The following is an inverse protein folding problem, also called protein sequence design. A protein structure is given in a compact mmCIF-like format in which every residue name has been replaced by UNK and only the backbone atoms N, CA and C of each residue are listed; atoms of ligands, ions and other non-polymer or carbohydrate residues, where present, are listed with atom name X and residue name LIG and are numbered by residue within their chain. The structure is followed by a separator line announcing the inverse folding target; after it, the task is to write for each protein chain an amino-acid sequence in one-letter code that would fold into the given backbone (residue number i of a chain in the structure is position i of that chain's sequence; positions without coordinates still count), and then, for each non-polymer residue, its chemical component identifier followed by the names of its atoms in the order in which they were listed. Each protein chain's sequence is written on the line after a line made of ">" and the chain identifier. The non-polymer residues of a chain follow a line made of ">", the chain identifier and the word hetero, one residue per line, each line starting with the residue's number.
data_IF_328529571379
#
_entry.id   IF_328529571379
#
_cell.length_a   1.000
_cell.length_b   1.000
_cell.length_c   1.000
_cell.angle_alpha   90.00
_cell.angle_beta   90.00
_cell.angle_gamma   90.00
#
_symmetry.space_group_name_H-M   'P 1'
#
loop_
_entity.id
_entity.type
_entity.pdbx_description
1 polymer ?
#
# COMPACT_ATOMS: atom_id res chain seq x y z
N UNK A 1 7.99 -11.15 -14.06
CA UNK A 1 8.45 -11.16 -12.83
C UNK A 1 7.75 -9.92 -12.04
N UNK A 2 6.97 -9.51 -11.56
CA UNK A 2 6.83 -8.66 -10.35
C UNK A 2 7.27 -7.74 -9.59
N UNK A 3 7.42 -7.08 -9.00
CA UNK A 3 7.42 -6.46 -7.51
C UNK A 3 6.03 -5.92 -6.73
N UNK A 4 5.98 -6.15 -5.71
CA UNK A 4 4.68 -6.04 -4.36
C UNK A 4 5.77 -5.33 -3.72
N UNK A 5 5.36 -4.01 -3.70
CA UNK A 5 5.93 -2.91 -2.45
C UNK A 5 5.28 -2.39 -1.33
N UNK A 6 5.45 -2.16 -0.03
CA UNK A 6 4.86 -1.36 0.61
C UNK A 6 5.52 0.19 0.89
N UNK A 7 4.51 1.19 0.67
CA UNK A 7 5.08 2.56 1.63
C UNK A 7 4.02 3.20 2.32
N UNK A 8 5.13 3.60 3.08
CA UNK A 8 4.51 4.76 4.25
C UNK A 8 4.75 5.70 3.91
N UNK A 9 3.87 6.51 4.69
CA UNK A 9 4.04 7.87 4.56
C UNK A 9 4.05 9.17 5.85
N UNK A 10 4.99 9.37 7.05
CA UNK A 10 4.51 9.72 8.01
C UNK A 10 3.76 11.15 8.06
N UNK A 11 3.18 11.38 7.41
CA UNK A 11 1.91 12.43 7.37
C UNK A 11 0.26 11.53 7.83
N UNK A 12 0.70 10.13 8.17
CA UNK A 12 -0.87 9.44 8.03
C UNK A 12 -0.25 7.85 8.90
N UNK A 13 -0.16 8.56 10.58
CA UNK A 13 0.22 7.60 11.48
C UNK A 13 -0.77 6.69 11.29
N UNK A 14 -0.60 4.86 11.67
CA UNK A 14 -1.16 3.53 11.03
C UNK A 14 -1.68 3.25 9.41
N UNK A 15 -0.96 4.02 8.02
CA UNK A 15 -1.52 3.83 7.11
C UNK A 15 -0.05 3.05 6.25
N UNK A 16 -0.57 1.97 5.74
CA UNK A 16 0.69 1.55 4.99
C UNK A 16 -0.34 1.18 3.82
N UNK A 17 0.46 1.50 2.73
CA UNK A 17 -0.35 1.79 1.21
C UNK A 17 0.81 0.19 0.26
N UNK A 18 0.28 -0.77 0.16
CA UNK A 18 0.58 -1.75 -0.49
C UNK A 18 0.38 -1.37 -1.95
N UNK A 19 1.04 -1.89 -3.15
CA UNK A 19 0.93 -1.95 -4.78
C UNK A 19 2.00 -3.10 -5.18
N UNK A 20 1.37 -2.72 -6.55
CA UNK A 20 2.28 -3.84 -7.58
C UNK A 20 3.09 -3.05 -8.76
N UNK A 21 3.80 -3.91 -8.92
CA UNK A 21 4.12 -2.64 -10.46
C UNK A 21 5.34 -3.82 -11.08
N UNK A 22 5.71 -3.74 -12.50
CA UNK A 22 7.10 -4.69 -13.12
C UNK A 22 7.93 -3.81 -13.07
N UNK A 23 7.96 -2.65 -12.63
CA UNK A 23 9.36 -1.68 -12.63
C UNK A 23 9.49 -0.59 -11.34
N UNK A 24 10.12 -0.94 -10.41
CA UNK A 24 10.20 -0.25 -9.37
C UNK A 24 10.54 0.70 -9.03
N UNK A 25 11.38 1.17 -10.07
CA UNK A 25 11.91 3.12 -10.02
C UNK A 25 11.33 3.58 -10.89
N UNK A 26 11.06 3.29 -11.79
CA UNK A 26 9.94 3.79 -12.88
C UNK A 26 8.91 4.14 -12.16
N UNK A 27 7.93 3.33 -11.00
CA UNK A 27 6.84 3.61 -10.12
C UNK A 27 7.62 4.65 -9.24
N UNK A 28 8.50 4.51 -8.39
CA UNK A 28 8.91 5.26 -7.43
C UNK A 28 9.36 7.02 -8.22
N UNK A 29 9.62 7.12 -8.87
CA UNK A 29 10.05 8.24 -9.42
C UNK A 29 8.26 8.66 -9.92
N UNK A 30 7.64 8.27 -10.32
CA UNK A 30 6.38 8.94 -10.69
C UNK A 30 5.31 9.25 -9.04
N UNK A 31 5.46 8.77 -8.30
CA UNK A 31 5.37 8.68 -7.13
C UNK A 31 5.76 10.01 -6.34
N UNK A 32 6.88 10.34 -6.29
CA UNK A 32 7.93 11.48 -6.03
C UNK A 32 7.23 12.62 -6.60
N UNK A 33 6.59 12.53 -8.03
CA UNK A 33 5.43 13.65 -8.30
C UNK A 33 4.26 14.21 -7.90
N UNK A 34 3.73 13.36 -6.86
CA UNK A 34 2.36 13.38 -6.61
C UNK A 34 2.17 14.51 -5.47
N UNK A 35 0.96 15.08 -5.61
CA UNK A 35 0.70 16.48 -4.74
C UNK A 35 0.20 16.29 -3.40
N UNK A 36 1.14 15.48 -2.72
CA UNK A 36 1.15 14.77 -1.05
C UNK A 36 1.90 15.80 -0.55
N UNK A 37 1.49 15.90 0.62
CA UNK A 37 1.94 17.11 1.38
C UNK A 37 3.70 16.72 2.14
N UNK A 38 3.83 15.06 2.14
CA UNK A 38 5.03 14.63 2.46
C UNK A 38 5.17 13.07 1.40
N UNK A 39 6.65 13.02 0.99
CA UNK A 39 7.05 11.53 0.60
C UNK A 39 6.57 10.23 1.16
N UNK A 40 6.09 9.32 -0.06
CA UNK A 40 5.95 8.26 0.16
C UNK A 40 7.33 7.29 0.12
N UNK A 41 7.75 6.89 2.02
CA UNK A 41 8.69 5.96 1.32
C UNK A 41 8.49 4.30 1.69
N UNK A 42 9.65 4.18 0.45
CA UNK A 42 8.82 2.63 0.03
C UNK A 42 9.74 1.66 1.69
N UNK A 43 9.21 0.68 2.08
CA UNK A 43 10.00 0.38 3.21
C UNK A 43 10.21 -1.18 2.90
N UNK A 44 9.58 -1.68 1.84
CA UNK A 44 9.45 -3.34 1.74
C UNK A 44 9.65 -3.02 0.26
N UNK A 45 10.24 -3.63 -0.77
CA UNK A 45 9.97 -4.27 -2.36
C UNK A 45 10.39 -5.75 -2.26
N UNK A 46 10.04 -6.42 -3.09
CA UNK A 46 10.21 -8.15 -2.99
C UNK A 46 9.42 -8.28 -4.36
N UNK A 47 10.35 -8.94 -5.59
CA UNK A 47 10.49 -9.40 -6.81
C UNK A 47 9.75 -10.64 -6.16
N UNK A 48 8.37 -10.92 -6.73
CA UNK A 48 7.57 -12.03 -7.49
C UNK A 48 7.13 -12.80 -8.56
N UNK A 49 7.37 -14.07 -8.44
CA UNK A 49 6.61 -14.51 -9.85
C UNK A 49 5.26 -14.12 -10.31
N UNK A 50 4.23 -14.09 -9.00
CA UNK A 50 2.85 -13.91 -9.20
C UNK A 50 2.44 -12.47 -8.71
N UNK A 51 2.86 -11.47 -9.17
CA UNK A 51 2.39 -10.05 -8.41
C UNK A 51 0.55 -9.82 -8.10
N UNK A 52 -0.54 -10.50 -8.53
CA UNK A 52 -1.73 -10.65 -8.77
C UNK A 52 -2.07 -11.44 -7.49
N UNK A 53 -1.78 -12.62 -6.85
CA UNK A 53 -1.67 -13.37 -6.03
C UNK A 53 -1.37 -12.68 -4.85
N UNK A 54 0.02 -12.84 -5.04
CA UNK A 54 0.74 -12.06 -3.51
C UNK A 54 0.54 -10.57 -3.10
N UNK A 55 -0.37 -9.74 -3.98
CA UNK A 55 -1.12 -8.69 -3.84
C UNK A 55 -2.33 -8.79 -3.18
N UNK A 56 -2.98 -9.78 -4.24
CA UNK A 56 -4.36 -10.03 -2.94
C UNK A 56 -4.18 -11.06 -1.65
N UNK A 57 -3.62 -11.97 -1.25
CA UNK A 57 -3.06 -12.30 -0.20
C UNK A 57 -2.48 -10.99 0.99
N UNK A 58 -1.43 -10.11 0.84
CA UNK A 58 -1.35 -9.23 1.28
C UNK A 58 -2.51 -8.55 1.52
N UNK A 59 -3.29 -7.96 0.85
CA UNK A 59 -4.81 -7.21 1.02
C UNK A 59 -5.61 -7.70 1.47
N UNK A 60 -5.65 -9.47 1.93
CA UNK A 60 -6.70 -10.39 2.63
C UNK A 60 -6.53 -10.34 4.04
N UNK A 61 -4.57 -10.12 4.07
CA UNK A 61 -4.02 -10.35 5.53
C UNK A 61 -4.05 -9.21 6.14
N UNK A 62 -4.08 -7.90 5.57
CA UNK A 62 -4.31 -6.35 6.02
C UNK A 62 -5.84 -6.01 6.19
N UNK A 63 -6.66 -6.67 5.43
CA UNK A 63 -7.75 -6.32 5.69
C UNK A 63 -8.47 -6.40 7.14
N UNK A 64 -8.20 -7.26 8.11
CA UNK A 64 -8.14 -7.28 9.22
C UNK A 64 -7.85 -6.24 10.17
N UNK A 65 -6.94 -5.45 9.43
CA UNK A 65 -6.08 -4.64 10.21
C UNK A 65 -6.71 -3.17 10.03
N UNK A 66 -7.64 -3.19 8.53
CA UNK A 66 -8.58 -2.09 8.86
C UNK A 66 -9.59 -2.04 10.31
N UNK A 67 -9.41 -1.41 11.37
CA UNK A 67 -9.03 -0.01 12.06
C UNK A 67 -10.68 0.85 11.44
N UNK A 68 -11.40 0.16 10.99
CA UNK A 68 -12.69 1.32 11.08
C UNK A 68 -13.15 0.72 12.27
N UNK A 69 -12.81 1.07 13.39
CA UNK A 69 -14.10 1.04 14.95
C UNK A 69 -14.59 2.39 14.47
N UNK A 70 -15.56 2.14 13.69
CA UNK A 70 -16.89 3.32 13.77
C UNK A 70 -17.80 2.77 13.40
N UNK A 71 -18.46 2.42 14.46
CA UNK A 71 -19.46 1.99 15.44
C UNK A 71 -20.43 3.21 15.08
N UNK A 72 -21.20 3.76 13.74
CA UNK A 72 -21.91 4.84 13.59
C UNK A 72 -23.01 4.28 13.83
N UNK A 73 -24.05 4.51 14.15
CA UNK A 73 -25.32 3.75 14.65
C UNK A 73 -26.19 3.15 13.31
N UNK A 74 -26.61 2.17 13.36
CA UNK A 74 -27.63 1.85 12.12
C UNK A 74 -28.89 2.68 12.12
N UNK A 75 -29.34 3.53 11.99
CA UNK A 75 -31.03 3.65 11.68
C UNK A 75 -31.44 2.98 10.52
N UNK A 76 -32.30 2.62 11.29
CA UNK A 76 -33.56 1.44 10.47
C UNK A 76 -34.56 2.14 9.83
#
# INVERSE_FOLDING_TARGET
>A
MGVVYVLVNSAFENYVKIGRTTNLEQRLRSLDNTSVPLPFRCVFAVEVDDENEVERLLHQAFADNRTRSTSGPVTV
#
